data_IF_057189607321
#
_entry.id   IF_057189607321
#
_cell.length_a   1.000
_cell.length_b   1.000
_cell.length_c   1.000
_cell.angle_alpha   90.00
_cell.angle_beta   90.00
_cell.angle_gamma   90.00
#
_symmetry.space_group_name_H-M   'P 1'
#
loop_
_entity.id
_entity.type
_entity.pdbx_description
1 polymer ?
#
# COMPACT_ATOMS: atom_id res chain seq x y z
N UNK A 1 7.67 -4.83 -18.86
CA UNK A 1 8.81 -5.13 -18.22
C UNK A 1 8.42 -5.89 -16.89
N UNK A 2 9.08 -7.15 -16.38
CA UNK A 2 8.98 -7.81 -15.16
C UNK A 2 9.48 -7.02 -13.66
N UNK A 3 9.09 -6.68 -13.08
CA UNK A 3 9.28 -5.84 -11.78
C UNK A 3 9.14 -7.28 -10.75
N UNK A 4 9.88 -7.24 -9.84
CA UNK A 4 9.46 -8.40 -8.53
C UNK A 4 9.07 -7.42 -7.22
N UNK A 5 7.96 -7.38 -6.71
CA UNK A 5 7.60 -6.87 -5.50
C UNK A 5 8.20 -7.20 -4.22
N UNK A 6 8.66 -7.81 -4.00
CA UNK A 6 9.72 -8.09 -2.66
C UNK A 6 10.71 -6.67 -2.43
N UNK A 7 11.20 -6.94 -4.07
CA UNK A 7 12.08 -5.48 -4.01
C UNK A 7 11.66 -4.20 -4.61
N UNK A 8 10.64 -4.30 -4.69
CA UNK A 8 10.01 -3.53 -4.61
C UNK A 8 9.57 -2.85 -3.33
N UNK A 9 9.06 -3.53 -2.32
CA UNK A 9 8.76 -3.35 -1.43
C UNK A 9 9.88 -2.72 -0.48
N UNK A 10 11.16 -3.05 -0.74
CA UNK A 10 12.44 -2.85 0.06
C UNK A 10 13.10 -1.49 -0.23
N UNK A 11 12.40 -0.90 -1.59
CA UNK A 11 12.76 0.53 -2.49
C UNK A 11 11.89 1.49 -1.91
N UNK A 12 10.22 0.77 -2.21
CA UNK A 12 9.52 1.29 -1.01
C UNK A 12 9.51 2.31 0.21
N UNK A 13 9.98 1.53 0.87
CA UNK A 13 10.87 1.91 2.54
C UNK A 13 12.20 2.64 2.39
N UNK A 14 12.88 2.22 1.05
CA UNK A 14 14.40 2.57 1.62
C UNK A 14 13.94 4.57 0.73
N UNK A 15 12.90 4.45 -0.24
CA UNK A 15 12.87 5.76 -0.64
C UNK A 15 12.05 6.80 -0.12
N UNK A 16 11.55 6.22 1.46
CA UNK A 16 10.90 6.74 2.05
C UNK A 16 9.19 6.67 1.44
N UNK A 17 8.57 6.10 0.74
CA UNK A 17 7.40 6.39 0.19
C UNK A 17 6.06 5.69 1.55
N UNK A 18 6.89 5.13 2.11
CA UNK A 18 6.50 4.52 3.41
C UNK A 18 5.01 5.58 4.21
N UNK A 19 6.38 6.67 4.38
CA UNK A 19 6.35 7.95 5.41
C UNK A 19 4.84 8.65 4.99
N UNK A 20 4.62 8.67 3.78
CA UNK A 20 3.22 9.15 3.25
C UNK A 20 2.42 8.30 2.44
N UNK A 21 2.62 6.91 2.06
CA UNK A 21 2.33 6.28 1.96
C UNK A 21 2.26 4.49 2.51
N UNK A 22 1.58 4.72 3.90
CA UNK A 22 1.79 3.42 4.90
C UNK A 22 0.41 2.51 4.85
N UNK A 23 0.81 1.01 4.32
CA UNK A 23 0.36 0.35 3.75
C UNK A 23 -0.20 0.57 2.70
N UNK A 24 -0.02 1.44 1.70
CA UNK A 24 -0.54 1.69 0.12
C UNK A 24 -2.26 2.32 0.54
N UNK A 25 -1.87 2.81 1.79
CA UNK A 25 -2.89 4.07 1.93
C UNK A 25 -2.43 5.83 1.33
N UNK A 26 -2.31 6.44 1.69
CA UNK A 26 -2.22 7.69 1.32
C UNK A 26 -2.64 8.56 2.74
N UNK A 27 -1.93 9.15 3.69
CA UNK A 27 -2.12 9.51 5.05
C UNK A 27 -2.09 11.25 4.66
N UNK A 28 -1.52 12.00 3.77
CA UNK A 28 -2.13 13.00 3.40
C UNK A 28 -3.13 13.62 2.72
N UNK A 29 -3.72 12.48 1.93
CA UNK A 29 -4.91 12.79 1.70
C UNK A 29 -5.35 11.24 1.01
N UNK A 30 -6.49 10.87 2.28
CA UNK A 30 -6.80 9.62 2.23
C UNK A 30 -8.21 9.00 1.07
N UNK A 31 -8.51 10.03 0.30
CA UNK A 31 -9.72 9.92 -0.60
C UNK A 31 -8.67 9.42 -1.92
N UNK A 32 -7.25 9.17 -2.25
CA UNK A 32 -6.66 8.86 -2.51
C UNK A 32 -5.56 8.10 -2.96
N UNK A 33 -5.97 6.93 -2.56
CA UNK A 33 -4.99 5.82 -1.78
C UNK A 33 -3.99 4.77 -3.07
N UNK A 34 -2.74 4.53 -2.77
CA UNK A 34 -2.12 4.02 -3.67
C UNK A 34 -2.84 2.45 -4.40
N UNK A 35 -3.88 1.89 -3.82
CA UNK A 35 -4.70 0.69 -3.88
C UNK A 35 -6.10 0.63 -3.94
N UNK A 36 -6.69 0.14 -4.62
CA UNK A 36 -7.90 0.05 -4.97
C UNK A 36 -8.57 0.45 -5.76
N UNK A 37 -9.69 0.28 -6.39
CA UNK A 37 -10.42 0.48 -7.51
C UNK A 37 -10.14 2.01 -8.49
N UNK A 38 -9.97 2.77 -7.45
CA UNK A 38 -9.65 4.28 -7.17
C UNK A 38 -8.65 4.27 -8.46
N UNK A 39 -7.54 3.88 -7.63
CA UNK A 39 -5.73 3.87 -8.21
C UNK A 39 -6.14 3.27 -9.69
N UNK A 40 -6.98 1.83 -9.59
CA UNK A 40 -6.69 0.94 -11.04
C UNK A 40 -7.59 2.00 -11.97
N UNK A 41 -8.83 2.82 -11.78
CA UNK A 41 -9.08 3.86 -12.65
C UNK A 41 -8.68 4.42 -13.19
N UNK A 42 -7.78 5.50 -11.98
CA UNK A 42 -6.78 6.69 -12.53
C UNK A 42 -5.18 6.44 -13.53
N UNK A 43 -4.74 4.90 -12.75
CA UNK A 43 -3.92 4.78 -13.53
C UNK A 43 -3.45 3.19 -14.34
N UNK A 44 -4.71 3.47 -15.50
CA UNK A 44 -4.52 1.88 -16.07
C UNK A 44 -3.25 1.34 -16.76
N UNK A 45 -2.18 1.71 -16.64
CA UNK A 45 -1.12 1.44 -17.31
C UNK A 45 -0.17 1.74 -16.71
N UNK A 46 1.08 0.60 -16.28
CA UNK A 46 2.28 1.16 -15.23
C UNK A 46 3.40 1.88 -15.79
N UNK A 47 3.17 2.41 -17.43
CA UNK A 47 3.69 3.77 -17.56
C UNK A 47 3.12 5.09 -17.30
N UNK A 48 1.61 5.20 -16.95
CA UNK A 48 0.80 6.64 -16.04
C UNK A 48 1.52 5.82 -14.52
N UNK A 49 1.93 5.21 -13.73
CA UNK A 49 1.95 5.13 -12.78
C UNK A 49 3.85 5.58 -12.52
N UNK A 50 4.63 5.06 -13.13
CA UNK A 50 6.03 5.01 -13.54
C UNK A 50 6.10 6.67 -14.16
N UNK A 51 5.67 7.57 -14.29
CA UNK A 51 5.00 9.18 -15.08
C UNK A 51 4.48 9.49 -14.04
N UNK A 52 3.93 9.21 -12.71
CA UNK A 52 3.26 10.00 -12.01
C UNK A 52 4.49 10.40 -10.87
N UNK A 53 5.25 8.51 -10.90
CA UNK A 53 6.66 8.93 -9.54
C UNK A 53 7.54 9.58 -10.10
N UNK A 54 7.53 9.66 -11.38
CA UNK A 54 8.76 10.45 -12.15
C UNK A 54 8.86 12.16 -11.80
N UNK A 55 7.46 12.37 -11.87
CA UNK A 55 6.83 13.35 -12.00
C UNK A 55 6.88 14.23 -10.89
N UNK A 56 5.64 13.40 -9.74
CA UNK A 56 5.47 13.61 -8.58
C UNK A 56 3.85 14.05 -8.70
N UNK A 57 3.68 15.22 -7.62
CA UNK A 57 2.32 15.58 -7.71
C UNK A 57 2.49 17.08 -8.13
N UNK A 58 1.98 17.72 -8.88
CA UNK A 58 2.10 18.72 -9.22
C UNK A 58 1.58 20.32 -8.19
N UNK A 59 1.05 19.51 -7.23
CA UNK A 59 1.06 20.43 -5.73
C UNK A 59 2.31 20.56 -4.96
N UNK A 60 3.13 19.62 -5.51
CA UNK A 60 4.21 19.37 -4.73
C UNK A 60 4.22 18.43 -3.07
N UNK A 61 3.32 18.00 -3.19
CA UNK A 61 2.69 16.87 -2.03
C UNK A 61 3.62 15.95 -1.73
N UNK A 62 3.93 15.11 -2.96
CA UNK A 62 4.60 14.40 -3.83
C UNK A 62 5.72 14.29 -4.61
N UNK A 63 7.02 14.00 -4.16
CA UNK A 63 8.27 14.27 -4.75
C UNK A 63 8.42 14.02 -5.96
N UNK A 64 9.36 14.12 -7.05
CA UNK A 64 10.02 14.10 -8.44
C UNK A 64 10.73 12.91 -8.03
N UNK A 65 10.38 11.18 -8.12
CA UNK A 65 11.56 10.37 -8.18
C UNK A 65 12.15 10.29 -9.39
N UNK A 66 13.58 11.25 -10.04
CA UNK A 66 13.96 11.04 -11.11
C UNK A 66 15.36 9.86 -10.99
N UNK A 67 15.83 9.95 -12.34
CA UNK A 67 16.75 9.12 -12.11
C UNK A 67 17.77 8.50 -11.35
N UNK A 68 18.07 9.66 -11.04
CA UNK A 68 19.23 10.16 -9.60
C UNK A 68 19.17 9.45 -8.18
N UNK A 69 17.64 9.30 -8.02
CA UNK A 69 16.72 8.84 -7.02
C UNK A 69 16.38 7.32 -7.22
N UNK A 70 15.54 7.01 -8.12
CA UNK A 70 15.23 5.85 -8.71
C UNK A 70 15.41 4.87 -9.61
N UNK A 71 16.52 4.21 -10.26
CA UNK A 71 17.10 3.61 -11.32
C UNK A 71 15.33 3.08 -12.23
N UNK A 72 15.61 3.04 -13.32
CA UNK A 72 14.56 2.57 -14.43
C UNK A 72 13.77 1.39 -13.86
N UNK A 73 15.04 -0.09 -13.54
CA UNK A 73 14.62 -1.34 -12.51
C UNK A 73 13.69 -0.98 -11.25
N UNK A 74 14.27 -0.55 -10.39
CA UNK A 74 13.67 -0.06 -9.15
C UNK A 74 12.23 0.79 -9.13
N UNK A 75 12.37 1.40 -10.17
CA UNK A 75 10.85 1.99 -10.53
C UNK A 75 9.94 0.81 -10.78
N UNK A 76 10.45 0.17 -11.92
CA UNK A 76 9.66 -1.62 -12.07
C UNK A 76 9.25 -2.54 -11.17
N UNK A 77 10.30 -2.35 -10.29
CA UNK A 77 10.02 -3.13 -9.27
C UNK A 77 9.02 -2.50 -8.00
N UNK A 78 9.00 -1.53 -7.82
CA UNK A 78 7.93 -0.37 -7.23
C UNK A 78 6.78 -0.35 -7.32
N UNK A 79 6.49 -0.28 -9.16
CA UNK A 79 5.19 -0.16 -9.32
C UNK A 79 4.18 -1.85 -8.94
N UNK A 80 5.56 -2.84 -9.55
CA UNK A 80 4.77 -4.02 -9.43
C UNK A 80 4.81 -4.35 -7.58
N UNK A 81 5.36 -4.04 -6.35
CA UNK A 81 4.87 -3.83 -5.49
C UNK A 81 3.61 -3.24 -5.69
N UNK A 82 3.05 -1.92 -5.97
CA UNK A 82 2.31 -1.23 -5.63
C UNK A 82 1.21 -1.84 -6.47
N UNK A 83 0.91 -2.52 -7.57
CA UNK A 83 0.01 -3.77 -8.19
C UNK A 83 0.19 -4.65 -7.17
N UNK A 84 0.64 -5.37 -6.65
CA UNK A 84 0.53 -6.41 -5.91
C UNK A 84 -0.37 -5.82 -4.42
N UNK A 85 -0.51 -4.18 -3.85
CA UNK A 85 -1.57 -4.08 -2.67
C UNK A 85 -3.01 -3.95 -3.37
N UNK A 86 -3.39 -4.28 -4.38
CA UNK A 86 -4.27 -4.60 -5.16
C UNK A 86 -4.42 -5.14 -5.97
N UNK A 87 -4.50 -6.68 -5.29
CA UNK A 87 -4.59 -7.98 -6.27
C UNK A 87 -6.09 -7.58 -6.78
N UNK A 88 -5.85 -7.48 -8.44
CA UNK A 88 -6.93 -7.98 -9.14
C UNK A 88 -7.49 -9.19 -8.63
N UNK A 89 -8.66 -9.07 -8.86
CA UNK A 89 -9.57 -10.31 -7.84
C UNK A 89 -9.59 -11.22 -9.04
N UNK A 90 -8.63 -11.99 -9.28
CA UNK A 90 -8.23 -13.18 -9.86
C UNK A 90 -9.33 -14.02 -9.35
N UNK A 91 -10.31 -15.00 -9.92
CA UNK A 91 -11.46 -15.61 -9.62
C UNK A 91 -10.87 -16.74 -8.80
N UNK A 92 -11.56 -16.52 -7.21
CA UNK A 92 -11.19 -16.89 -6.29
C UNK A 92 -11.78 -18.38 -6.57
N UNK A 93 -11.33 -19.06 -7.23
CA UNK A 93 -11.06 -20.70 -7.02
C UNK A 93 -10.49 -20.65 -5.58
N UNK A 94 -11.44 -21.22 -4.57
CA UNK A 94 -11.16 -21.43 -3.31
C UNK A 94 -11.26 -22.81 -3.29
N UNK A 95 -10.25 -23.46 -2.95
CA UNK A 95 -10.20 -24.80 -2.09
C UNK A 95 -10.87 -24.33 -0.90
N UNK A 96 -11.51 -24.94 -0.26
CA UNK A 96 -12.41 -24.03 1.14
C UNK A 96 -11.11 -24.30 1.86
N UNK A 97 -10.15 -23.62 2.46
CA UNK A 97 -9.29 -23.34 3.80
C UNK A 97 -9.62 -22.98 4.87
N UNK A 98 -10.22 -23.92 6.54
CA UNK A 98 -10.55 -23.99 7.22
C UNK A 98 -9.58 -22.87 7.88
N UNK A 99 -9.64 -21.66 7.91
CA UNK A 99 -9.31 -20.70 9.13
C UNK A 99 -9.43 -21.03 10.44
N UNK A 100 -8.64 -21.16 11.38
CA UNK A 100 -9.20 -21.03 12.72
C UNK A 100 -9.18 -19.72 12.93
N UNK A 101 -10.20 -19.23 13.30
CA UNK A 101 -10.41 -17.91 14.39
C UNK A 101 -9.84 -17.77 15.38
N UNK A 102 -8.74 -17.55 15.84
CA UNK A 102 -8.74 -16.89 17.24
C UNK A 102 -9.09 -15.46 17.47
N UNK A 103 -10.49 -15.57 18.03
CA UNK A 103 -11.07 -14.59 18.90
C UNK A 103 -10.32 -12.64 19.72
N UNK A 104 -10.71 -12.21 19.11
CA UNK A 104 -9.96 -10.69 19.82
C UNK A 104 -11.06 -10.72 20.68
N UNK A 105 -10.95 -10.97 22.46
CA UNK A 105 -11.59 -10.62 23.10
C UNK A 105 -11.34 -9.46 23.38
N UNK A 106 -12.18 -8.15 23.02
CA UNK A 106 -12.42 -6.72 23.64
C UNK A 106 -12.13 -6.96 25.46
N UNK A 107 -11.40 -5.88 25.87
CA UNK A 107 -11.80 -5.83 27.10
C UNK A 107 -11.57 -3.91 27.39
N UNK A 108 -12.84 -4.00 27.64
CA UNK A 108 -12.92 -2.60 28.07
C UNK A 108 -13.92 -2.89 29.29
N UNK A 109 -13.52 -2.29 30.76
CA UNK A 109 -14.80 -2.41 31.91
C UNK A 109 -14.14 -1.52 32.80
N UNK A 110 -14.29 -0.32 32.82
CA UNK A 110 -14.28 0.22 33.99
C UNK A 110 -15.16 0.20 35.40
N UNK A 111 -14.38 0.34 36.67
CA UNK A 111 -15.18 0.18 37.97
C UNK A 111 -16.07 -0.60 38.64
N UNK A 112 -15.67 -1.67 39.81
CA UNK A 112 -16.59 -0.59 40.80
C UNK A 112 -15.95 -1.90 42.28
N UNK A 113 -15.20 -1.57 43.24
CA UNK A 113 -14.78 -2.25 44.39
C UNK A 113 -16.03 -2.38 45.45
N UNK A 114 -16.23 -3.72 45.77
CA UNK A 114 -17.33 -3.48 47.13
C UNK A 114 -16.71 -4.78 48.05
N UNK A 115 -16.56 -3.90 49.36
CA UNK A 115 -16.19 -4.86 50.44
C UNK A 115 -17.12 -4.95 51.23
N UNK A 116 -17.07 -6.08 51.38
CA UNK A 116 -17.83 -6.95 53.17
C UNK A 116 -17.04 -6.30 53.97
N UNK A 117 -18.41 -6.12 55.09
CA UNK A 117 -18.14 -6.13 56.68
C UNK A 117 -19.61 -6.56 57.28
#
# INVERSE_FOLDING_TARGET
MKGDPKRGAQVFKAANCIMCHPGGGNALEPAKPLKGASFLKKYPTDESVARQIREGSKNGTMPSFRKDVLTDQQLVDVISYVRALTPPMKKVVCPPVKLPVKTVTKQSTVSKQSKKG
#
